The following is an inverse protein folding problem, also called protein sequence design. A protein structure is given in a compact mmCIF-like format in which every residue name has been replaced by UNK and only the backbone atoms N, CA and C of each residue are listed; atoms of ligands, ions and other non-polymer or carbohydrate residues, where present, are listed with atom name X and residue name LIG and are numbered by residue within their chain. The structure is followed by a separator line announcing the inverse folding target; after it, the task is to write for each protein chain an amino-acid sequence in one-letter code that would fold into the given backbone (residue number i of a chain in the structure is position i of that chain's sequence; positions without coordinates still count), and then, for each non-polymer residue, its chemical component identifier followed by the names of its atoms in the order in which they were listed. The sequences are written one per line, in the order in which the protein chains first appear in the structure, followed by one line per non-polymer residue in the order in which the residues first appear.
data_IF_867997274872
#
_entry.id   IF_867997274872
#
_cell.length_a   1.000
_cell.length_b   1.000
_cell.length_c   1.000
_cell.angle_alpha   90.00
_cell.angle_beta   90.00
_cell.angle_gamma   90.00
#
_symmetry.space_group_name_H-M   'P 1'
#
loop_
_entity.id
_entity.type
_entity.pdbx_description
1 polymer ?
#
# COMPACT_ATOMS: atom_id res chain seq x y z
N UNK A 1 15.57 20.17 -33.44
CA UNK A 1 14.46 19.09 -33.09
C UNK A 1 15.00 18.34 -31.98
N UNK A 2 15.71 18.73 -30.34
CA UNK A 2 16.38 17.65 -29.73
C UNK A 2 15.34 17.49 -28.28
N UNK A 3 14.33 18.46 -28.20
CA UNK A 3 13.19 17.79 -26.91
C UNK A 3 12.20 16.73 -27.50
N UNK A 4 12.02 15.97 -28.09
CA UNK A 4 10.99 15.18 -28.42
C UNK A 4 11.46 13.98 -27.27
N UNK A 5 12.74 13.63 -27.55
CA UNK A 5 13.03 12.15 -26.43
C UNK A 5 12.75 12.97 -25.07
N UNK A 6 13.10 13.82 -24.63
CA UNK A 6 12.98 14.39 -23.01
C UNK A 6 11.68 14.29 -22.31
N UNK A 7 10.68 14.63 -23.52
CA UNK A 7 9.38 15.33 -22.73
C UNK A 7 8.00 13.85 -23.27
N UNK A 8 8.75 12.80 -23.64
CA UNK A 8 8.23 11.24 -23.42
C UNK A 8 8.59 10.64 -22.36
N UNK A 9 9.85 10.99 -22.19
CA UNK A 9 10.25 10.34 -20.73
C UNK A 9 9.60 10.49 -19.25
N UNK A 10 8.98 11.68 -19.67
CA UNK A 10 8.43 12.72 -18.38
C UNK A 10 6.80 11.58 -18.03
N UNK A 11 6.19 11.54 -18.78
CA UNK A 11 5.19 10.61 -19.08
C UNK A 11 5.00 9.13 -18.67
N UNK A 12 6.44 8.56 -19.40
CA UNK A 12 6.54 7.23 -19.49
C UNK A 12 7.38 6.60 -17.21
N UNK A 13 7.79 7.92 -17.43
CA UNK A 13 8.24 8.09 -15.63
C UNK A 13 7.25 7.96 -15.02
N UNK A 14 6.13 8.71 -15.38
CA UNK A 14 4.62 8.91 -14.01
C UNK A 14 4.47 7.46 -14.28
N UNK A 15 4.71 6.99 -15.32
CA UNK A 15 3.61 5.46 -15.64
C UNK A 15 4.56 4.48 -14.62
N UNK A 16 5.84 4.57 -14.76
CA UNK A 16 6.02 3.47 -14.11
C UNK A 16 6.72 3.88 -12.57
N UNK A 17 6.42 5.17 -11.95
CA UNK A 17 5.95 5.45 -10.92
C UNK A 17 4.81 5.10 -9.77
N UNK A 18 3.73 4.94 -10.87
CA UNK A 18 2.29 4.78 -10.38
C UNK A 18 2.47 3.08 -10.54
N UNK A 19 3.02 2.64 -11.23
CA UNK A 19 3.12 0.86 -11.64
C UNK A 19 3.54 0.45 -9.79
N UNK A 20 4.97 1.30 -9.56
CA UNK A 20 5.83 1.11 -8.77
C UNK A 20 4.68 0.63 -7.16
N UNK A 21 4.25 2.05 -7.17
CA UNK A 21 3.71 2.45 -5.89
C UNK A 21 2.17 1.69 -5.72
N UNK A 22 1.75 0.75 -6.98
CA UNK A 22 0.60 -0.30 -6.56
C UNK A 22 1.29 -1.78 -6.26
N UNK A 23 2.55 -1.91 -7.11
CA UNK A 23 3.34 -3.17 -6.56
C UNK A 23 3.65 -2.94 -4.99
N UNK A 24 4.17 -1.81 -4.80
CA UNK A 24 4.68 -1.90 -3.39
C UNK A 24 3.45 -1.27 -1.58
N UNK A 25 2.38 -1.05 -2.63
CA UNK A 25 1.23 -1.49 -1.76
C UNK A 25 0.29 -2.89 -1.41
N UNK A 26 0.53 -3.15 -2.97
CA UNK A 26 0.20 -4.67 -2.44
C UNK A 26 1.04 -5.63 -1.56
N UNK A 27 2.58 -5.24 -1.58
CA UNK A 27 3.41 -6.03 -1.00
C UNK A 27 3.26 -5.90 0.82
N UNK A 28 2.68 -4.32 1.08
CA UNK A 28 1.99 -4.03 2.21
C UNK A 28 1.43 -4.55 2.31
N UNK A 29 0.02 -4.94 1.93
CA UNK A 29 -1.36 -5.12 1.77
C UNK A 29 -0.72 -6.88 2.35
N UNK A 30 -0.54 -7.67 1.66
CA UNK A 30 0.00 -9.24 1.15
C UNK A 30 0.59 -9.36 2.68
N UNK A 31 1.89 -8.46 3.38
CA UNK A 31 2.37 -9.02 4.34
C UNK A 31 1.65 -8.75 5.39
N UNK A 32 1.08 -7.69 5.64
CA UNK A 32 0.03 -7.47 6.80
C UNK A 32 -0.84 -8.36 7.46
N UNK A 33 -1.42 -8.76 5.84
CA UNK A 33 -2.46 -10.07 6.47
C UNK A 33 -1.94 -11.28 6.43
N UNK A 34 -0.53 -11.71 6.01
CA UNK A 34 0.19 -12.41 6.22
C UNK A 34 0.21 -12.41 7.76
N UNK A 35 1.08 -11.68 8.48
CA UNK A 35 1.37 -11.16 9.93
C UNK A 35 0.35 -11.84 10.61
N UNK A 36 -0.97 -10.63 10.31
CA UNK A 36 -2.23 -10.89 11.24
C UNK A 36 -2.66 -12.22 10.99
N UNK A 37 -2.80 -13.18 10.09
CA UNK A 37 -3.63 -14.23 9.68
C UNK A 37 -2.58 -15.54 10.67
N UNK A 38 -1.39 -15.00 10.26
CA UNK A 38 -0.14 -16.31 10.82
C UNK A 38 -0.21 -16.27 12.10
N UNK A 39 0.06 -15.33 12.41
CA UNK A 39 0.19 -15.19 14.34
C UNK A 39 -1.47 -15.10 15.01
N UNK A 40 -2.14 -15.04 14.49
CA UNK A 40 -3.45 -15.40 15.02
C UNK A 40 -4.09 -16.92 14.94
N UNK A 41 -3.90 -17.65 13.79
CA UNK A 41 -3.61 -19.14 13.60
C UNK A 41 -2.53 -19.38 14.44
N UNK A 42 -1.28 -18.98 14.97
CA UNK A 42 -0.11 -19.39 15.72
C UNK A 42 -0.28 -19.73 17.23
N UNK A 43 -1.44 -18.75 17.78
CA UNK A 43 -1.75 -18.37 18.88
C UNK A 43 -3.76 -18.97 19.19
N UNK A 44 -4.11 -19.91 18.94
CA UNK A 44 -5.27 -20.51 19.21
C UNK A 44 -5.71 -20.38 20.14
N UNK A 45 -5.20 -20.42 21.47
CA UNK A 45 -5.41 -20.13 23.20
C UNK A 45 -5.21 -18.96 23.33
N UNK A 46 -4.35 -18.14 22.84
CA UNK A 46 -4.43 -16.69 23.32
C UNK A 46 -4.87 -15.61 22.44
N UNK A 47 -5.93 -15.81 21.50
CA UNK A 47 -6.48 -15.38 20.55
C UNK A 47 -6.76 -13.68 20.97
N UNK A 48 -7.59 -13.42 22.12
CA UNK A 48 -7.39 -12.30 22.82
C UNK A 48 -6.79 -11.57 22.83
N UNK A 49 -5.30 -11.92 23.51
CA UNK A 49 -3.56 -11.31 23.24
C UNK A 49 -3.24 -11.39 21.84
N UNK A 50 -3.18 -11.91 21.11
CA UNK A 50 -2.64 -11.63 19.78
C UNK A 50 -3.29 -10.12 19.39
N UNK A 51 -4.69 -10.57 19.24
CA UNK A 51 -5.79 -9.40 18.55
C UNK A 51 -5.50 -8.46 19.08
N UNK A 52 -5.48 -8.12 20.28
CA UNK A 52 -4.87 -6.74 21.12
C UNK A 52 -3.45 -6.44 20.69
N UNK A 53 -2.63 -6.99 20.15
CA UNK A 53 -1.45 -6.28 19.91
C UNK A 53 -1.51 -6.13 18.11
N UNK A 54 -2.43 -6.88 17.35
CA UNK A 54 -2.35 -6.81 16.19
C UNK A 54 -3.61 -5.82 15.48
N UNK A 55 -4.38 -5.64 16.82
CA UNK A 55 -5.42 -4.28 16.05
C UNK A 55 -4.93 -2.84 16.03
N UNK A 56 -4.18 -2.47 16.94
CA UNK A 56 -3.58 -1.35 16.49
C UNK A 56 -2.57 -1.20 15.33
N UNK A 57 -1.66 -2.15 15.18
CA UNK A 57 -1.05 -2.10 13.84
C UNK A 57 -1.81 -2.27 12.67
N UNK A 58 -2.86 -2.90 12.45
CA UNK A 58 -4.09 -3.00 11.54
C UNK A 58 -4.59 -1.29 11.35
N UNK A 59 -5.13 -1.01 12.83
CA UNK A 59 -5.41 0.62 12.47
C UNK A 59 -4.78 1.47 12.07
N UNK A 60 -3.57 1.42 12.44
CA UNK A 60 -2.48 2.85 11.67
C UNK A 60 -2.38 2.33 10.22
N UNK A 61 -2.01 1.23 10.09
CA UNK A 61 -2.35 0.82 8.58
C UNK A 61 -3.36 1.20 7.65
N UNK A 62 -4.76 1.29 8.30
CA UNK A 62 -5.77 1.63 7.88
C UNK A 62 -6.29 3.16 7.26
N UNK A 63 -5.30 3.93 8.14
CA UNK A 63 -5.02 5.24 8.46
C UNK A 63 -4.36 5.20 7.01
N UNK A 64 -2.77 4.40 7.01
CA UNK A 64 -2.40 5.11 6.31
C UNK A 64 -2.39 4.27 4.75
N UNK A 65 -3.57 3.29 4.26
CA UNK A 65 -4.30 3.51 3.10
C UNK A 65 -5.26 4.65 2.80
N UNK A 66 -5.73 5.64 4.02
CA UNK A 66 -7.07 5.95 3.56
C UNK A 66 -6.11 7.63 3.02
N UNK A 67 -4.86 8.04 3.71
CA UNK A 67 -3.95 9.21 3.82
C UNK A 67 -3.80 8.97 2.04
N UNK A 68 -3.10 7.41 1.59
CA UNK A 68 -2.25 7.11 0.38
C UNK A 68 -3.29 7.32 -0.93
N UNK A 69 -4.79 6.29 -0.28
CA UNK A 69 -5.62 6.94 -1.37
C UNK A 69 -6.65 8.38 -1.58
N UNK A 70 -6.45 8.94 -0.43
CA UNK A 70 -6.69 10.58 -0.72
C UNK A 70 -5.92 11.27 -1.58
N UNK A 71 -4.35 11.36 -1.40
CA UNK A 71 -3.68 11.64 -2.21
C UNK A 71 -3.75 11.30 -3.66
N UNK A 72 -4.02 9.59 -3.63
CA UNK A 72 -4.27 9.13 -5.05
C UNK A 72 -5.40 9.80 -5.95
N UNK A 73 -6.37 10.29 -5.47
CA UNK A 73 -7.79 10.41 -6.02
C UNK A 73 -6.80 12.14 -6.75
N UNK A 74 -6.23 13.19 -6.40
CA UNK A 74 -5.70 14.09 -6.40
C UNK A 74 -4.62 13.65 -8.01
N UNK A 75 -4.01 12.70 -7.65
CA UNK A 75 -3.48 12.49 -8.54
C UNK A 75 -3.72 11.80 -10.20
N UNK A 76 -5.45 11.37 -9.80
CA UNK A 76 -6.03 10.76 -11.04
C UNK A 76 -7.03 12.10 -11.52
N UNK A 77 -7.76 12.81 -10.41
CA UNK A 77 -7.49 14.18 -10.84
C UNK A 77 -6.27 15.03 -11.79
N UNK A 78 -4.98 14.99 -12.01
CA UNK A 78 -4.39 15.98 -11.90
C UNK A 78 -4.69 15.29 -13.27
N UNK A 79 -4.49 14.12 -13.69
CA UNK A 79 -3.94 13.24 -14.62
C UNK A 79 -5.23 13.39 -15.82
N UNK A 80 -6.72 13.76 -15.03
CA UNK A 80 -7.59 13.97 -15.91
C UNK A 80 -7.64 15.17 -16.45
N UNK A 81 -7.12 16.37 -15.80
CA UNK A 81 -7.06 18.08 -16.34
C UNK A 81 -5.59 17.84 -17.34
N UNK A 82 -4.35 16.73 -17.19
CA UNK A 82 -3.92 17.17 -18.09
C UNK A 82 -4.42 16.15 -19.60
N UNK A 83 -5.05 15.23 -19.32
CA UNK A 83 -5.60 14.87 -20.87
C UNK A 83 -6.40 16.08 -21.09
N UNK A 84 -7.21 16.67 -20.62
CA UNK A 84 -8.03 17.67 -21.31
C UNK A 84 -6.90 18.74 -21.85
N UNK A 85 -6.10 19.40 -21.55
CA UNK A 85 -5.27 20.00 -21.17
C UNK A 85 -4.64 19.41 -22.96
N UNK A 86 -4.24 18.32 -23.38
CA UNK A 86 -3.79 17.71 -24.27
C UNK A 86 -4.79 17.63 -25.47
N UNK A 87 -5.42 17.45 -25.35
CA UNK A 87 -7.00 17.80 -26.15
C UNK A 87 -7.45 18.68 -26.34
N UNK A 88 -7.65 19.24 -25.77
CA UNK A 88 -8.07 20.99 -26.54
C UNK A 88 -6.90 21.70 -26.98
N UNK A 89 -7.19 21.70 -28.33
CA UNK A 89 -6.48 22.21 -30.02
C UNK A 89 -6.50 23.46 -29.77
N UNK A 90 -5.07 24.08 -30.58
CA UNK A 90 -5.58 25.83 -31.05
C UNK A 90 -6.45 26.44 -30.76
N UNK A 91 -7.00 26.74 -30.03
CA UNK A 91 -8.36 27.99 -29.75
C UNK A 91 -9.39 27.74 -28.54
N UNK A 92 -9.35 26.77 -28.19
CA UNK A 92 -10.09 26.84 -26.76
C UNK A 92 -10.00 27.70 -25.69
N UNK A 93 -10.78 28.28 -25.08
CA UNK A 93 -10.67 29.29 -24.01
C UNK A 93 -10.52 28.22 -22.20
N UNK A 94 -10.35 27.14 -22.72
CA UNK A 94 -10.48 26.10 -21.67
C UNK A 94 -9.08 25.43 -21.07
N UNK A 95 -8.05 25.93 -21.89
CA UNK A 95 -6.79 25.39 -21.43
C UNK A 95 -6.02 26.08 -19.41
N UNK A 96 -6.24 26.78 -19.92
CA UNK A 96 -5.63 28.03 -18.94
C UNK A 96 -6.51 27.31 -17.42
N UNK A 97 -7.90 26.84 -17.22
CA UNK A 97 -8.61 26.28 -16.56
C UNK A 97 -8.31 25.00 -16.49
N UNK A 98 -8.11 24.42 -17.03
CA UNK A 98 -7.31 22.83 -16.83
C UNK A 98 -6.01 23.00 -16.23
N UNK A 99 -5.36 24.13 -16.41
CA UNK A 99 -4.05 24.18 -16.18
C UNK A 99 -3.92 24.47 -14.64
N UNK A 100 -4.61 25.58 -14.49
CA UNK A 100 -4.95 25.80 -12.91
C UNK A 100 -5.67 24.67 -11.85
N UNK A 101 -6.69 24.08 -12.55
CA UNK A 101 -7.30 22.99 -11.62
C UNK A 101 -5.95 21.66 -11.29
N UNK A 102 -5.28 21.49 -12.77
CA UNK A 102 -3.96 20.57 -12.31
C UNK A 102 -2.89 20.78 -11.52
N UNK A 103 -2.56 22.72 -11.47
CA UNK A 103 -1.83 22.95 -10.18
C UNK A 103 -2.49 22.97 -9.35
N UNK A 104 -3.80 22.87 -9.08
CA UNK A 104 -4.20 22.59 -7.55
C UNK A 104 -4.47 21.56 -6.91
N UNK A 105 -4.26 20.35 -7.65
CA UNK A 105 -4.15 18.94 -7.67
C UNK A 105 -2.87 18.42 -6.44
N UNK A 106 -1.50 19.51 -7.00
CA UNK A 106 -0.40 18.65 -6.59
C UNK A 106 -0.34 19.17 -5.28
N UNK A 107 -0.18 20.54 -4.89
CA UNK A 107 -0.34 20.75 -3.54
C UNK A 107 -1.90 19.84 -2.39
N UNK A 108 -2.80 19.46 -3.54
CA UNK A 108 -3.74 18.98 -2.46
C UNK A 108 -3.33 17.48 -1.94
N UNK A 109 -2.77 16.67 -3.33
CA UNK A 109 -2.08 15.41 -2.78
C UNK A 109 -0.55 15.59 -1.96
N UNK A 110 0.24 16.91 -2.26
CA UNK A 110 1.26 17.10 -1.16
C UNK A 110 1.04 16.76 0.39
N UNK A 111 -0.36 17.57 0.50
CA UNK A 111 -1.18 17.86 1.82
C UNK A 111 -0.79 16.07 2.90
N UNK A 112 -1.64 15.31 1.86
CA UNK A 112 -2.50 13.99 1.82
C UNK A 112 -0.89 12.49 2.37
N UNK A 113 -0.34 13.28 1.33
CA UNK A 113 1.63 12.77 1.57
C UNK A 113 2.34 13.19 2.72
N UNK A 114 2.30 14.35 3.12
CA UNK A 114 2.73 14.62 4.61
C UNK A 114 1.54 14.04 5.33
N UNK A 115 0.76 14.04 5.58
CA UNK A 115 -0.03 13.51 6.68
C UNK A 115 0.53 11.92 6.72
N UNK A 116 0.48 11.04 5.37
CA UNK A 116 0.91 9.61 5.50
C UNK A 116 2.50 9.80 5.99
N UNK A 117 3.27 10.71 5.71
CA UNK A 117 4.63 10.86 6.14
C UNK A 117 4.18 10.51 7.59
N UNK A 118 3.61 11.55 8.84
CA UNK A 118 3.30 11.84 9.65
C UNK A 118 2.65 10.11 10.58
N UNK A 119 1.99 9.76 9.52
CA UNK A 119 1.54 7.98 10.07
C UNK A 119 2.55 7.29 9.96
N UNK A 120 3.79 7.21 9.47
CA UNK A 120 4.40 6.02 9.28
C UNK A 120 5.37 6.67 10.19
N UNK A 121 6.19 7.54 10.32
CA UNK A 121 6.80 8.12 10.66
C UNK A 121 6.79 8.40 12.06
N UNK A 122 5.64 8.37 12.73
CA UNK A 122 5.71 9.36 13.87
C UNK A 122 4.50 8.05 15.05
N UNK A 123 4.42 7.24 14.44
CA UNK A 123 3.31 6.20 14.96
C UNK A 123 3.81 4.51 14.22
N UNK A 124 3.67 4.61 13.10
CA UNK A 124 4.35 2.98 12.68
C UNK A 124 5.34 2.29 13.27
N UNK A 125 6.39 3.04 13.10
CA UNK A 125 7.57 2.38 13.32
C UNK A 125 7.96 2.16 14.65
N UNK A 126 6.75 3.15 15.93
CA UNK A 126 7.55 2.46 17.08
C UNK A 126 6.46 1.35 17.55
N UNK A 127 5.20 1.74 16.99
CA UNK A 127 4.11 0.59 17.21
C UNK A 127 4.62 -0.76 16.96
N UNK A 128 5.46 -1.01 15.36
CA UNK A 128 6.14 -2.20 14.77
C UNK A 128 7.07 -2.62 16.19
N UNK A 129 7.92 -1.77 16.60
CA UNK A 129 8.77 -2.42 17.62
C UNK A 129 8.50 -2.36 18.77
N UNK A 130 7.83 -1.79 19.30
CA UNK A 130 7.17 -2.18 20.80
C UNK A 130 6.23 -3.67 20.58
N UNK A 131 5.29 -3.77 19.81
CA UNK A 131 4.49 -4.98 19.16
C UNK A 131 5.60 -6.14 18.97
N UNK A 132 6.69 -5.99 18.50
CA UNK A 132 7.07 -7.53 17.97
C UNK A 132 7.54 -8.14 18.78
N UNK A 133 8.46 -7.65 20.40
CA UNK A 133 8.75 -8.20 21.38
C UNK A 133 7.38 -8.81 22.07
N UNK A 134 6.50 -8.48 22.02
CA UNK A 134 5.29 -8.40 22.55
C UNK A 134 4.40 -9.97 21.85
N UNK A 135 4.40 -9.58 20.82
CA UNK A 135 3.67 -10.71 19.76
C UNK A 135 4.74 -12.26 20.11
N UNK A 136 6.10 -11.76 19.92
CA UNK A 136 7.33 -13.22 20.16
C UNK A 136 6.43 -13.84 21.55
N UNK A 137 6.38 -12.86 22.39
CA UNK A 137 6.04 -13.26 24.09
C UNK A 137 4.80 -13.88 23.98
N UNK A 138 3.48 -13.88 23.68
CA UNK A 138 2.96 -14.07 23.72
C UNK A 138 2.54 -15.65 22.81
N UNK A 139 3.55 -15.51 21.56
CA UNK A 139 3.62 -16.35 20.87
C UNK A 139 4.37 -17.70 21.44
N UNK A 140 5.11 -16.91 22.12
CA UNK A 140 6.19 -18.02 23.05
C UNK A 140 5.53 -18.76 24.35
N UNK A 141 4.77 -18.17 24.85
CA UNK A 141 4.10 -18.65 26.32
C UNK A 141 4.98 -18.33 27.23
N UNK A 142 4.51 -19.30 28.03
CA UNK A 142 5.96 -19.86 29.53
C UNK A 142 7.21 -20.15 28.67
N UNK A 143 8.06 -20.42 30.07
CA UNK A 143 9.10 -20.95 29.34
C UNK A 143 9.16 -22.44 29.51
N UNK A 144 8.73 -22.87 30.47
CA UNK A 144 8.37 -24.37 29.68
C UNK A 144 7.80 -24.76 29.14
N UNK A 145 6.82 -23.82 28.10
CA UNK A 145 6.10 -24.22 27.30
C UNK A 145 6.91 -24.14 25.97
N UNK A 146 8.40 -23.48 25.85
CA UNK A 146 9.39 -22.83 24.94
C UNK A 146 10.11 -24.26 24.68
N UNK A 147 10.12 -24.79 25.55
CA UNK A 147 11.04 -26.34 25.46
C UNK A 147 9.65 -27.46 25.10
N UNK A 148 8.65 -27.31 25.50
CA UNK A 148 7.43 -28.35 24.86
C UNK A 148 7.39 -27.94 23.69
N UNK A 149 7.47 -26.94 22.99
CA UNK A 149 7.01 -26.48 21.75
C UNK A 149 8.53 -27.17 20.30
N UNK A 150 9.29 -26.75 20.77
CA UNK A 150 10.36 -27.69 20.44
C UNK A 150 10.70 -29.00 20.49
N UNK A 151 10.25 -29.73 21.39
CA UNK A 151 10.20 -30.79 21.43
C UNK A 151 9.23 -31.55 20.87
N UNK A 152 7.70 -30.88 20.62
CA UNK A 152 6.70 -31.66 19.63
C UNK A 152 6.82 -31.23 18.42
N UNK A 153 7.83 -29.73 17.94
CA UNK A 153 7.91 -29.56 16.27
C UNK A 153 7.44 -30.52 15.41
N UNK A 154 8.31 -31.64 15.98
CA UNK A 154 8.07 -33.04 14.53
C UNK A 154 7.00 -33.63 14.72
N UNK A 155 6.22 -33.79 16.04
CA UNK A 155 5.11 -34.38 15.79
C UNK A 155 3.74 -33.57 16.07
N UNK A 156 3.88 -32.54 16.15
CA UNK A 156 2.36 -31.89 16.36
C UNK A 156 2.64 -30.56 15.38
N UNK A 157 1.78 -30.63 13.93
CA UNK A 157 1.56 -29.46 13.70
C UNK A 157 1.16 -27.66 13.63
N UNK A 158 0.84 -27.98 14.92
CA UNK A 158 0.74 -26.72 15.69
C UNK A 158 2.05 -26.13 16.10
N UNK A 159 2.16 -27.09 17.12
CA UNK A 159 4.13 -26.33 17.51
C UNK A 159 4.86 -26.21 16.24
N UNK A 160 5.02 -26.74 15.06
CA UNK A 160 5.97 -26.34 13.96
C UNK A 160 5.58 -25.30 13.37
N UNK A 161 4.17 -25.04 13.04
CA UNK A 161 3.46 -23.77 12.73
C UNK A 161 3.65 -22.30 13.56
N UNK A 162 3.65 -22.32 14.95
CA UNK A 162 3.53 -21.45 15.87
C UNK A 162 5.52 -21.38 16.32
N UNK A 163 6.49 -22.16 15.61
CA UNK A 163 7.65 -21.84 15.57
C UNK A 163 8.16 -21.28 14.67
N UNK A 164 7.80 -21.87 13.53
CA UNK A 164 7.86 -20.95 12.29
C UNK A 164 7.74 -19.18 11.81
N UNK A 165 6.52 -19.54 12.33
CA UNK A 165 5.60 -17.66 12.52
C UNK A 165 5.99 -16.84 13.46
N UNK A 166 7.05 -17.35 14.89
CA UNK A 166 7.44 -16.64 15.98
C UNK A 166 8.86 -16.03 15.32
N UNK A 167 9.66 -17.34 15.01
CA UNK A 167 11.19 -16.87 14.29
C UNK A 167 10.98 -15.63 13.09
N UNK A 168 9.41 -15.82 12.17
CA UNK A 168 9.35 -14.81 11.25
C UNK A 168 8.65 -13.71 11.57
N UNK A 169 8.58 -13.78 12.94
CA UNK A 169 8.03 -11.94 13.01
C UNK A 169 9.20 -10.93 12.60
N UNK A 170 10.09 -11.24 13.35
CA UNK A 170 11.35 -9.98 12.83
C UNK A 170 11.14 -9.23 11.36
N UNK A 171 11.26 -10.63 10.72
CA UNK A 171 11.62 -10.08 9.40
C UNK A 171 10.00 -9.62 8.72
N UNK A 172 8.87 -9.97 9.02
CA UNK A 172 7.84 -9.69 9.00
C UNK A 172 7.64 -8.20 9.28
N UNK A 173 7.86 -7.51 10.49
CA UNK A 173 8.28 -6.09 10.92
C UNK A 173 8.74 -5.20 10.06
N UNK A 174 10.39 -5.94 9.69
CA UNK A 174 11.21 -5.38 8.90
C UNK A 174 10.38 -5.32 7.08
N UNK A 175 10.25 -6.13 6.76
CA UNK A 175 9.24 -6.18 5.80
C UNK A 175 7.97 -4.95 5.64
N UNK A 176 7.33 -4.67 6.35
CA UNK A 176 6.11 -3.98 6.74
C UNK A 176 6.72 -2.68 6.62
N UNK A 177 7.66 -2.66 7.32
CA UNK A 177 8.28 -1.00 7.67
C UNK A 177 8.71 -0.58 6.40
N UNK A 178 9.94 -1.52 5.77
CA UNK A 178 10.56 -1.32 4.05
C UNK A 178 9.69 -0.71 3.33
N UNK A 179 8.46 -1.27 3.04
CA UNK A 179 7.68 -1.49 2.26
C UNK A 179 6.50 -0.25 2.23
N UNK A 180 6.02 0.51 3.92
CA UNK A 180 5.74 1.59 4.10
C UNK A 180 6.62 2.52 3.51
N UNK A 181 8.05 2.36 3.81
CA UNK A 181 8.83 3.91 3.32
C UNK A 181 8.83 3.84 1.86
N UNK A 182 9.04 2.35 0.81
CA UNK A 182 9.18 2.41 -0.52
C UNK A 182 8.12 3.05 -0.80
N UNK A 183 6.62 2.99 -0.53
CA UNK A 183 5.38 3.83 -0.87
C UNK A 183 5.62 5.22 -0.44
N UNK A 184 6.04 5.82 0.62
CA UNK A 184 6.53 7.42 0.98
C UNK A 184 7.25 7.77 -0.63
N UNK A 185 8.22 6.56 -0.56
CA UNK A 185 9.31 8.10 -1.58
C UNK A 185 8.94 7.64 -2.97
N UNK A 186 8.04 6.60 -3.14
CA UNK A 186 7.51 6.58 -4.54
C UNK A 186 6.15 7.64 -4.45
N UNK A 187 5.40 8.23 -3.44
CA UNK A 187 4.85 9.16 -3.20
C UNK A 187 5.27 10.08 -3.59
N UNK A 188 6.52 10.48 -3.37
CA UNK A 188 7.61 12.04 -2.92
C UNK A 188 8.25 11.64 -4.51
N UNK A 189 8.48 10.71 -5.03
CA UNK A 189 8.99 11.00 -6.29
C UNK A 189 7.65 11.47 -7.26
N UNK A 190 6.88 10.79 -7.00
CA UNK A 190 5.35 10.90 -7.95
C UNK A 190 5.09 12.73 -7.87
N UNK A 191 5.18 13.36 -6.10
CA UNK A 191 4.64 14.71 -6.88
C UNK A 191 5.82 15.40 -7.47
N UNK A 192 7.10 15.29 -7.48
CA UNK A 192 8.56 15.31 -8.40
C UNK A 192 8.14 15.73 -9.81
N UNK A 193 7.74 14.30 -10.47
CA UNK A 193 7.35 14.35 -11.45
C UNK A 193 5.95 15.00 -12.28
N UNK A 194 4.87 14.71 -11.21
CA UNK A 194 3.47 16.09 -11.80
C UNK A 194 3.56 17.26 -11.50
N UNK A 195 4.88 17.78 -10.61
CA UNK A 195 5.65 19.20 -10.49
C UNK A 195 6.21 19.33 -12.06
N UNK A 196 6.70 18.42 -12.66
CA UNK A 196 7.38 18.93 -13.66
C UNK A 196 6.48 19.00 -14.65
N UNK A 197 5.82 17.88 -15.16
CA UNK A 197 5.05 17.59 -16.32
C UNK A 197 3.77 19.03 -16.34
N UNK A 198 3.67 19.53 -14.67
CA UNK A 198 2.40 20.70 -14.86
C UNK A 198 3.63 21.63 -15.52
N UNK A 199 4.83 22.30 -14.98
CA UNK A 199 5.53 23.53 -15.54
C UNK A 199 5.92 23.07 -17.02
N UNK A 200 5.52 21.91 -17.81
CA UNK A 200 5.28 21.74 -19.46
C UNK A 200 3.72 22.49 -19.63
N UNK A 201 3.11 22.00 -18.74
CA UNK A 201 1.51 22.32 -19.37
C UNK A 201 1.75 23.52 -19.34
N UNK A 202 2.04 24.71 -18.60
CA UNK A 202 2.44 26.21 -18.00
C UNK A 202 2.77 26.66 -19.90
N UNK A 203 4.24 25.93 -19.98
CA UNK A 203 4.59 26.37 -21.08
C UNK A 203 3.68 26.44 -22.95
N UNK A 204 3.17 27.90 -23.70
CA UNK A 204 2.97 27.72 -24.24
C UNK A 204 3.31 27.01 -25.81
N UNK A 205 4.73 27.12 -25.93
CA UNK A 205 5.50 26.28 -27.10
C UNK A 205 5.92 24.87 -26.68
N UNK A 206 5.41 24.11 -25.49
CA UNK A 206 5.16 22.86 -25.48
C UNK A 206 4.00 22.52 -25.90
N UNK A 207 2.71 23.28 -25.19
CA UNK A 207 1.58 22.92 -25.58
C UNK A 207 1.21 23.27 -27.33
N UNK A 208 1.49 24.33 -27.83
CA UNK A 208 1.61 23.94 -29.74
C UNK A 208 2.20 23.11 -29.90
N UNK A 209 3.23 22.59 -29.57
CA UNK A 209 4.00 21.07 -30.02
C UNK A 209 3.20 19.89 -29.66
N UNK A 210 2.76 19.47 -28.54
CA UNK A 210 2.37 18.27 -28.03
C UNK A 210 0.40 18.01 -28.04
N UNK A 211 -0.52 19.30 -27.84
CA UNK A 211 -1.67 19.60 -27.87
C UNK A 211 -1.89 18.77 -29.31
N UNK A 212 -2.88 17.67 -29.31
CA UNK A 212 -3.38 17.32 -30.39
C UNK A 212 -2.78 16.04 -30.81
N UNK A 213 -1.42 16.12 -30.04
CA UNK A 213 -1.06 14.61 -30.87
C UNK A 213 -1.69 13.54 -30.41
N UNK A 214 -1.67 12.37 -31.68
CA UNK A 214 -2.57 11.42 -30.72
C UNK A 214 -1.72 10.28 -29.87
N UNK A 215 -0.77 10.33 -30.10
CA UNK A 215 0.87 9.18 -29.54
C UNK A 215 0.87 9.77 -28.39
N UNK A 216 0.66 11.28 -28.01
CA UNK A 216 0.78 11.84 -26.57
C UNK A 216 0.02 11.41 -26.01
N UNK A 217 -1.52 11.83 -26.36
CA UNK A 217 -2.76 11.87 -26.07
C UNK A 217 -2.75 10.19 -25.84
N UNK A 218 -2.53 9.13 -26.47
CA UNK A 218 -2.43 7.94 -26.25
C UNK A 218 -1.98 7.16 -24.79
N UNK A 219 -0.42 7.97 -24.91
CA UNK A 219 0.36 7.17 -23.88
C UNK A 219 -0.13 7.98 -22.43
N UNK A 220 -0.53 8.96 -22.41
CA UNK A 220 -1.32 9.98 -21.24
C UNK A 220 -2.45 9.21 -20.75
N UNK A 221 -3.12 8.87 -22.03
CA UNK A 221 -4.47 8.29 -21.28
C UNK A 221 -4.52 6.59 -21.28
N UNK A 222 -3.73 5.89 -21.15
CA UNK A 222 -3.01 4.72 -20.86
C UNK A 222 -2.63 4.96 -19.22
N UNK A 223 -1.67 5.95 -19.49
CA UNK A 223 -1.42 6.16 -17.63
C UNK A 223 -2.78 6.24 -16.88
N UNK A 224 -3.26 7.25 -17.51
CA UNK A 224 -4.17 7.68 -16.78
C UNK A 224 -5.42 6.20 -16.83
N UNK A 225 -5.66 5.23 -17.34
CA UNK A 225 -6.52 4.25 -17.17
C UNK A 225 -6.07 3.49 -16.39
N UNK A 226 -4.53 3.40 -16.40
CA UNK A 226 -4.20 2.38 -15.27
C UNK A 226 -3.71 3.01 -13.98
N UNK A 227 -4.10 4.46 -13.55
CA UNK A 227 -4.11 5.32 -12.63
C UNK A 227 -5.80 5.11 -11.71
N UNK A 228 -6.47 5.32 -12.68
CA UNK A 228 -7.66 5.47 -12.33
C UNK A 228 -9.21 4.73 -12.25
N UNK A 229 -8.37 3.39 -12.63
CA UNK A 229 -9.82 2.08 -12.29
C UNK A 229 -9.21 1.38 -11.08
N UNK A 230 -7.43 0.64 -10.79
CA UNK A 230 -7.17 0.32 -9.97
C UNK A 230 -7.57 0.63 -8.79
N UNK A 231 -6.99 1.77 -8.54
CA UNK A 231 -6.37 1.99 -7.45
C UNK A 231 -7.58 2.25 -5.81
N UNK A 232 -8.51 3.40 -6.45
CA UNK A 232 -9.55 3.41 -5.05
C UNK A 232 -10.33 1.87 -4.87
N UNK A 233 -10.06 1.34 -6.26
CA UNK A 233 -11.49 0.26 -5.59
C UNK A 233 -10.10 -0.98 -4.98
N UNK A 234 -9.02 -0.74 -5.10
CA UNK A 234 -7.86 -1.67 -4.38
C UNK A 234 -7.82 -1.30 -3.01
N UNK A 235 -7.51 -0.06 -2.86
CA UNK A 235 -7.41 0.77 -1.39
C UNK A 235 -8.92 0.37 -0.12
N UNK A 236 -9.95 0.54 -0.91
CA UNK A 236 -11.16 0.30 -0.56
C UNK A 236 -11.25 -1.66 -0.11
N UNK A 237 -10.82 -2.59 -1.51
CA UNK A 237 -10.83 -3.42 -1.14
C UNK A 237 -9.68 -3.76 0.05
N UNK A 238 -8.40 -3.59 0.18
CA UNK A 238 -7.61 -3.35 1.26
C UNK A 238 -8.40 -3.17 2.92
N UNK A 239 -8.51 -1.91 2.84
CA UNK A 239 -9.17 -1.85 3.79
C UNK A 239 -10.55 -2.48 4.18
N UNK A 240 -11.71 -3.05 3.06
CA UNK A 240 -12.18 -4.15 3.76
C UNK A 240 -11.79 -5.03 4.20
N UNK A 241 -10.93 -5.95 3.52
CA UNK A 241 -10.02 -7.02 3.93
C UNK A 241 -9.73 -7.15 4.90
N UNK A 242 -9.10 -5.80 5.89
CA UNK A 242 -8.70 -5.68 7.08
C UNK A 242 -9.79 -5.84 8.35
N UNK A 243 -10.73 -5.37 7.97
CA UNK A 243 -12.09 -5.86 8.92
C UNK A 243 -13.14 -6.85 8.33
N UNK A 244 -13.11 -7.86 9.51
CA UNK A 244 -14.46 -8.47 9.38
C UNK A 244 -15.91 -7.89 9.35
N UNK A 245 -16.40 -8.09 8.57
CA UNK A 245 -17.72 -7.42 9.16
C UNK A 245 -18.47 -6.76 9.99
N UNK A 246 -18.27 -5.39 10.66
CA UNK A 246 -18.22 -5.07 11.65
C UNK A 246 -17.66 -5.31 12.99
N UNK A 247 -16.39 -5.97 13.08
CA UNK A 247 -15.62 -6.51 13.79
C UNK A 247 -14.79 -5.67 14.42
N UNK A 248 -14.52 -5.05 15.75
CA UNK A 248 -13.05 -4.86 16.08
C UNK A 248 -12.04 -6.23 16.02
N UNK A 249 -12.03 -7.45 16.09
CA UNK A 249 -11.15 -8.16 15.83
C UNK A 249 -10.46 -7.96 14.26
N UNK A 250 -9.25 -8.29 14.10
CA UNK A 250 -8.19 -8.81 12.63
C UNK A 250 -8.72 -9.42 12.05
N UNK A 251 -8.53 -9.23 10.58
CA UNK A 251 -9.32 -10.31 9.80
C UNK A 251 -8.40 -11.39 9.74
N UNK A 252 -8.62 -12.81 10.13
CA UNK A 252 -8.00 -13.50 9.64
C UNK A 252 -8.42 -14.70 8.39
N UNK A 253 -7.51 -15.00 7.18
CA UNK A 253 -8.04 -15.35 5.96
C UNK A 253 -7.06 -16.69 5.67
N UNK A 254 -7.55 -17.76 5.10
CA UNK A 254 -7.17 -19.20 4.28
C UNK A 254 -6.07 -18.84 3.19
N UNK A 255 -6.55 -17.41 2.66
CA UNK A 255 -5.22 -17.63 1.45
C UNK A 255 -3.56 -16.96 2.41
N UNK A 256 -4.24 -16.72 3.41
CA UNK A 256 -2.81 -16.06 4.01
C UNK A 256 -2.06 -16.90 5.22
N UNK A 257 -2.28 -18.27 5.32
CA UNK A 257 -2.15 -19.24 6.22
C UNK A 257 -0.17 -19.14 5.58
N UNK A 258 -0.15 -19.49 4.61
CA UNK A 258 1.24 -19.67 3.86
C UNK A 258 1.42 -21.05 3.57
N UNK A 259 2.57 -21.19 3.28
CA UNK A 259 2.70 -22.88 2.87
C UNK A 259 3.38 -23.81 4.45
N UNK A 260 3.31 -23.15 5.49
CA UNK A 260 3.30 -23.89 6.38
C UNK A 260 2.52 -24.73 6.89
N UNK A 261 1.21 -24.73 6.08
CA UNK A 261 0.47 -25.56 6.57
C UNK A 261 -0.37 -26.37 5.07
N UNK A 262 0.57 -27.18 4.47
CA UNK A 262 0.20 -27.19 3.71
C UNK A 262 -0.88 -28.78 3.25
N UNK A 263 -1.63 -29.25 4.31
CA UNK A 263 -2.86 -30.14 4.90
C UNK A 263 -4.04 -29.29 5.09
N UNK A 264 -3.78 -27.99 5.46
CA UNK A 264 -5.00 -27.28 6.06
C UNK A 264 -5.52 -27.50 7.59
N UNK A 265 -4.46 -28.18 8.09
CA UNK A 265 -4.54 -28.99 9.69
C UNK A 265 -4.87 -27.39 10.17
N UNK A 266 -3.74 -26.43 10.40
CA UNK A 266 -3.96 -25.62 11.48
C UNK A 266 -4.76 -24.78 11.34
N UNK A 267 -5.58 -24.50 10.02
CA UNK A 267 -6.56 -23.53 9.62
C UNK A 267 -7.84 -25.03 10.24
N UNK A 268 -7.90 -25.85 9.88
CA UNK A 268 -9.39 -26.77 10.25
C UNK A 268 -9.04 -26.71 12.13
N UNK A 269 -8.01 -26.41 12.65
CA UNK A 269 -7.62 -26.68 14.01
C UNK A 269 -8.86 -25.25 14.65
N UNK A 270 -8.00 -24.05 13.86
CA UNK A 270 -8.57 -22.45 14.20
C UNK A 270 -10.36 -22.61 14.20
N UNK A 271 -10.66 -22.77 13.15
CA UNK A 271 -11.93 -23.11 13.01
C UNK A 271 -12.64 -24.17 13.78
N UNK A 272 -11.74 -25.10 14.66
CA UNK A 272 -12.71 -25.93 16.24
C UNK A 272 -13.18 -24.53 17.18
N UNK A 273 -12.28 -23.52 16.91
CA UNK A 273 -12.33 -23.15 18.67
C UNK A 273 -13.12 -21.60 17.93
N UNK A 274 -13.21 -21.18 17.05
CA UNK A 274 -14.19 -19.61 17.29
C UNK A 274 -15.65 -19.82 17.30
#
# INVERSE_FOLDING_TARGET
MKHASEDQNEITVLANALCTLLNDHESFHLNLMCLTTQASLAAVFRHSAISSILTPIRDVAVEFYKATSAMWKDVDLFLKQGLYILRSGEGSDSPHQNIANAEHHIPAAQVDYLRACQIIESRFEDLLWDSEESLIEELRGCCGFQIFLYLTKRYCSLSSYRLVVMEGIPRRFSMLWDDAREILACCSHLGEVMSRIQIRFRSPEWRKYYAGRADVIKLFNETYLYASRPWNNRAEQHIGCLYEYNSEEPVVDKLYVGPWDPNGSVWDWYGCWE
#
